data_IF_957940509845
#
_entry.id   IF_957940509845
#
_cell.length_a   1.000
_cell.length_b   1.000
_cell.length_c   1.000
_cell.angle_alpha   90.00
_cell.angle_beta   90.00
_cell.angle_gamma   90.00
#
_symmetry.space_group_name_H-M   'P 1'
#
loop_
_entity.id
_entity.type
_entity.pdbx_description
1 polymer ?
#
# COMPACT_ATOMS: atom_id res chain seq x y z
N UNK A 1 30.74 -5.81 14.70
CA UNK A 1 30.36 -4.89 13.68
C UNK A 1 28.95 -4.18 14.11
N UNK A 2 28.87 -3.06 14.10
CA UNK A 2 27.74 -2.31 13.58
C UNK A 2 27.03 -2.55 12.45
N UNK A 3 26.18 -2.91 11.67
CA UNK A 3 25.60 -2.82 10.66
C UNK A 3 25.20 -0.81 10.05
N UNK A 4 25.63 -0.54 9.10
CA UNK A 4 25.21 0.54 8.33
C UNK A 4 23.89 1.13 8.82
N UNK A 5 22.81 0.32 8.93
CA UNK A 5 21.75 1.23 9.41
C UNK A 5 21.57 1.60 10.70
N UNK A 6 22.31 0.87 11.88
CA UNK A 6 21.95 0.92 12.67
C UNK A 6 23.51 1.79 13.71
N UNK A 7 24.44 2.20 12.90
CA UNK A 7 25.53 2.58 13.13
C UNK A 7 25.48 5.06 13.31
N UNK A 8 25.76 4.51 15.16
CA UNK A 8 25.11 5.94 15.26
C UNK A 8 25.97 7.42 14.78
N UNK A 9 27.43 6.82 14.49
CA UNK A 9 28.74 7.52 13.88
C UNK A 9 27.70 8.46 12.20
N UNK A 10 26.99 7.75 11.51
CA UNK A 10 26.54 7.88 10.66
C UNK A 10 25.71 8.78 10.26
N UNK A 11 25.31 9.64 10.33
CA UNK A 11 23.65 10.68 10.01
C UNK A 11 22.90 10.12 9.19
N UNK A 12 21.60 10.17 9.98
CA UNK A 12 20.45 9.47 9.81
C UNK A 12 20.01 9.31 8.23
N UNK A 13 20.53 10.84 7.47
CA UNK A 13 20.38 11.15 6.27
C UNK A 13 20.96 10.41 5.33
N UNK A 14 22.64 10.13 5.41
CA UNK A 14 23.29 8.65 4.72
C UNK A 14 22.51 7.12 5.01
N UNK A 15 22.24 7.20 6.33
CA UNK A 15 21.48 5.46 6.15
C UNK A 15 20.33 5.65 6.06
N UNK A 16 19.53 6.56 5.58
CA UNK A 16 18.23 6.60 4.09
C UNK A 16 18.60 5.87 3.26
N UNK A 17 19.47 6.94 2.57
CA UNK A 17 20.44 6.68 1.26
C UNK A 17 20.65 5.50 0.87
N UNK A 18 21.43 4.83 2.03
CA UNK A 18 22.39 3.58 1.95
C UNK A 18 21.11 2.25 1.90
N UNK A 19 19.21 3.06 2.69
CA UNK A 19 18.77 2.20 2.33
C UNK A 19 17.80 1.88 1.44
N UNK A 20 17.89 3.42 0.48
CA UNK A 20 17.47 3.44 -0.96
C UNK A 20 17.92 3.10 -2.05
N UNK A 21 19.48 2.85 -1.57
CA UNK A 21 20.46 2.14 -3.11
C UNK A 21 20.35 1.26 -2.84
N UNK A 22 20.54 0.27 -1.72
CA UNK A 22 20.54 -1.12 -1.57
C UNK A 22 19.33 -2.15 -1.56
N UNK A 23 18.99 -1.58 -0.38
CA UNK A 23 17.49 -2.35 0.07
C UNK A 23 16.67 -2.45 -0.86
N UNK A 24 16.19 -1.41 -0.73
CA UNK A 24 14.58 -1.14 -2.07
C UNK A 24 14.67 -1.55 -2.74
N UNK A 25 16.18 -1.75 -3.62
CA UNK A 25 16.00 -2.30 -5.21
C UNK A 25 15.25 -3.49 -4.84
N UNK A 26 16.43 -4.48 -3.96
CA UNK A 26 16.42 -5.90 -3.65
C UNK A 26 14.83 -6.05 -3.57
N UNK A 27 14.34 -5.17 -2.56
CA UNK A 27 12.84 -6.06 -2.01
C UNK A 27 12.23 -5.62 -2.64
N UNK A 28 12.09 -4.88 -3.75
CA UNK A 28 11.33 -4.54 -5.19
C UNK A 28 11.99 -5.60 -6.19
N UNK A 29 12.44 -6.07 -6.25
CA UNK A 29 12.70 -7.22 -7.18
C UNK A 29 11.79 -7.58 -7.79
N UNK A 30 11.98 -7.85 -9.09
CA UNK A 30 10.66 -8.84 -9.29
C UNK A 30 8.81 -7.97 -9.53
N UNK A 31 8.86 -6.92 -9.08
CA UNK A 31 7.61 -6.59 -8.71
C UNK A 31 6.65 -6.89 -9.36
N UNK A 32 6.89 -6.39 -10.73
CA UNK A 32 5.79 -6.23 -11.69
C UNK A 32 5.24 -7.51 -11.91
N UNK A 33 5.37 -8.35 -11.32
CA UNK A 33 5.60 -9.45 -11.91
C UNK A 33 4.81 -10.09 -10.13
N UNK A 34 4.70 -10.11 -9.66
CA UNK A 34 3.89 -10.35 -8.19
C UNK A 34 2.58 -9.79 -8.24
N UNK A 35 1.68 -10.61 -7.86
CA UNK A 35 0.47 -10.53 -6.99
C UNK A 35 0.50 -9.26 -5.83
N UNK A 36 -0.10 -8.72 -5.87
CA UNK A 36 0.24 -7.90 -4.21
C UNK A 36 -1.01 -8.29 -3.72
N UNK A 37 -1.05 -8.98 -3.00
CA UNK A 37 -2.14 -9.27 -1.50
C UNK A 37 -2.28 -8.27 -0.61
N UNK A 38 -3.21 -7.94 0.38
CA UNK A 38 -3.69 -7.35 1.15
C UNK A 38 -2.45 -8.01 2.29
N UNK A 39 -2.13 -9.12 2.42
CA UNK A 39 -1.04 -9.70 3.29
C UNK A 39 0.75 -8.94 3.02
N UNK A 40 1.10 -9.30 1.65
CA UNK A 40 2.15 -8.82 1.12
C UNK A 40 2.19 -7.23 1.01
N UNK A 41 1.03 -6.53 0.78
CA UNK A 41 1.25 -4.81 1.32
C UNK A 41 1.47 -4.85 2.76
N UNK A 42 0.64 -5.51 3.42
CA UNK A 42 1.04 -5.30 5.11
C UNK A 42 2.78 -5.66 5.53
N UNK A 43 3.38 -6.62 4.92
CA UNK A 43 4.84 -6.97 4.75
C UNK A 43 5.35 -6.11 5.03
N UNK A 44 5.44 -5.64 3.46
CA UNK A 44 5.63 -4.35 3.27
C UNK A 44 5.92 -3.58 4.01
N UNK A 45 4.38 -2.75 4.43
CA UNK A 45 4.47 -1.36 5.53
C UNK A 45 5.19 -1.94 6.83
N UNK A 46 5.63 -3.03 7.41
CA UNK A 46 5.98 -3.79 8.29
C UNK A 46 7.21 -3.75 8.48
N UNK A 47 8.08 -3.86 7.35
CA UNK A 47 9.20 -3.92 6.69
C UNK A 47 9.77 -2.80 6.43
N UNK A 48 9.43 -1.89 6.24
CA UNK A 48 9.41 -0.22 5.74
C UNK A 48 9.56 0.14 7.37
N UNK A 49 8.77 0.03 8.19
CA UNK A 49 8.53 0.68 9.59
C UNK A 49 9.54 -0.49 10.50
N UNK A 50 10.38 -1.54 10.00
CA UNK A 50 11.50 -2.17 10.87
C UNK A 50 12.74 -1.77 10.33
N UNK A 51 12.99 -1.06 9.48
CA UNK A 51 13.87 -0.33 9.06
C UNK A 51 14.06 1.12 9.58
N UNK A 52 13.00 1.76 9.42
CA UNK A 52 13.11 3.19 9.78
C UNK A 52 13.20 2.99 10.83
N UNK A 53 12.60 2.07 12.32
CA UNK A 53 13.10 1.85 13.96
C UNK A 53 14.34 1.31 14.30
N UNK A 54 14.97 0.33 13.50
CA UNK A 54 16.48 0.20 13.53
C UNK A 54 17.43 1.36 13.24
N UNK A 55 16.87 2.04 11.97
CA UNK A 55 17.53 3.67 11.95
C UNK A 55 17.51 4.36 12.78
N UNK A 56 16.51 4.27 13.47
CA UNK A 56 16.47 6.04 14.54
C UNK A 56 16.72 5.37 15.89
N UNK A 57 17.14 4.03 15.99
CA UNK A 57 17.78 2.76 16.98
C UNK A 57 16.45 2.80 18.74
N UNK A 58 15.28 2.88 17.66
CA UNK A 58 13.89 2.76 18.70
C UNK A 58 13.70 1.64 19.62
N UNK A 59 14.04 1.36 20.93
CA UNK A 59 13.53 0.00 21.33
C UNK A 59 12.03 0.05 21.44
N UNK A 60 11.92 -1.57 21.06
CA UNK A 60 10.37 -1.59 21.09
C UNK A 60 9.74 -1.63 22.28
N UNK A 61 10.74 -1.37 23.40
CA UNK A 61 10.04 -0.46 24.76
C UNK A 61 8.93 0.59 24.52
N UNK A 62 9.46 1.77 23.95
CA UNK A 62 9.46 2.81 24.03
C UNK A 62 8.01 3.11 23.13
N UNK A 63 7.22 1.73 22.94
CA UNK A 63 5.56 1.75 22.16
C UNK A 63 5.33 3.12 21.24
N UNK A 64 6.17 3.26 21.11
CA UNK A 64 6.01 4.69 19.90
C UNK A 64 5.02 4.48 18.71
N UNK A 65 3.86 5.10 18.46
CA UNK A 65 2.89 4.71 17.32
C UNK A 65 4.04 4.92 15.74
N UNK A 66 3.08 3.93 14.73
CA UNK A 66 3.64 3.95 13.33
C UNK A 66 3.91 5.32 13.07
N UNK A 67 2.97 6.24 12.71
CA UNK A 67 3.35 7.80 12.28
C UNK A 67 4.46 8.52 12.87
N UNK A 68 4.27 8.35 14.78
CA UNK A 68 5.24 9.22 14.84
C UNK A 68 6.96 8.80 14.71
N UNK A 69 7.29 7.88 14.39
CA UNK A 69 8.30 7.26 13.45
C UNK A 69 8.49 7.84 11.84
N UNK A 70 7.74 7.82 11.73
CA UNK A 70 7.49 7.94 10.50
C UNK A 70 7.89 9.54 10.10
N UNK A 71 7.05 10.31 11.10
CA UNK A 71 7.60 11.99 11.37
C UNK A 71 9.00 12.12 11.34
N UNK A 72 9.63 11.42 12.51
CA UNK A 72 10.83 11.38 13.04
C UNK A 72 11.87 11.00 12.21
N UNK A 73 12.11 10.13 11.19
CA UNK A 73 12.50 9.87 10.27
C UNK A 73 12.14 11.32 8.76
N UNK A 74 11.38 11.71 8.87
CA UNK A 74 10.81 12.77 7.48
C UNK A 74 10.75 11.85 6.32
N UNK A 75 9.72 10.87 6.64
CA UNK A 75 9.72 10.17 5.35
C UNK A 75 7.98 9.58 5.21
N UNK A 76 7.51 9.95 3.89
CA UNK A 76 6.13 9.30 3.85
C UNK A 76 6.67 7.68 3.39
N UNK A 77 5.25 6.31 3.81
CA UNK A 77 5.28 5.55 2.87
C UNK A 77 5.61 5.68 1.34
N UNK A 78 6.54 4.91 1.24
CA UNK A 78 6.79 5.20 -0.13
C UNK A 78 6.72 3.64 -0.89
N UNK A 79 6.74 2.62 -0.31
CA UNK A 79 7.43 1.43 -0.90
C UNK A 79 6.46 0.79 -1.51
N UNK A 80 4.86 0.70 -1.09
CA UNK A 80 4.05 0.04 -1.72
C UNK A 80 3.69 0.94 -2.97
N UNK A 81 3.18 2.27 -2.92
CA UNK A 81 3.22 2.97 -4.05
C UNK A 81 4.36 2.99 -5.05
N UNK A 82 5.28 3.14 -4.98
CA UNK A 82 6.46 2.74 -6.04
C UNK A 82 6.42 1.53 -6.80
N UNK A 83 5.74 0.26 -5.84
CA UNK A 83 5.49 -1.27 -6.83
C UNK A 83 4.30 -0.99 -7.47
N UNK A 84 3.10 -0.65 -6.86
CA UNK A 84 1.74 -0.21 -7.87
C UNK A 84 1.99 0.72 -8.99
N UNK A 85 2.83 1.46 -8.90
CA UNK A 85 3.39 2.25 -9.92
C UNK A 85 4.01 1.40 -11.07
N UNK A 86 5.16 0.95 -10.39
CA UNK A 86 6.12 0.42 -11.77
C UNK A 86 5.57 -1.26 -12.13
N UNK A 87 4.08 -1.92 -11.66
CA UNK A 87 3.27 -2.83 -12.24
C UNK A 87 2.45 -2.07 -12.93
N UNK A 88 1.83 -0.62 -12.40
CA UNK A 88 0.78 -0.34 -13.68
C UNK A 88 1.63 0.13 -15.03
N UNK A 89 2.52 0.59 -14.87
CA UNK A 89 3.93 1.40 -15.81
C UNK A 89 4.10 -0.20 -16.90
N UNK A 90 4.58 -1.53 -16.26
CA UNK A 90 5.09 -2.63 -16.83
C UNK A 90 3.32 -2.95 -17.55
N UNK A 91 2.19 -3.59 -16.93
CA UNK A 91 1.05 -2.98 -17.98
C UNK A 91 1.09 -2.36 -18.85
N UNK A 92 0.70 -1.41 -18.91
CA UNK A 92 0.88 -0.40 -19.80
C UNK A 92 1.79 -0.82 -20.85
N UNK A 93 2.77 -0.93 -20.75
CA UNK A 93 3.88 -1.68 -21.88
C UNK A 93 3.20 -2.88 -22.30
N UNK A 94 3.03 -4.13 -21.71
CA UNK A 94 2.61 -5.37 -22.52
C UNK A 94 1.16 -4.55 -23.23
N UNK A 95 0.02 -3.74 -22.81
CA UNK A 95 -1.17 -3.67 -23.27
C UNK A 95 -0.43 -2.85 -24.66
N UNK A 96 0.68 -1.97 -25.00
CA UNK A 96 1.42 -1.29 -26.22
C UNK A 96 1.55 -1.99 -26.92
N UNK A 97 2.04 -3.66 -26.77
CA UNK A 97 3.03 -4.26 -27.62
C UNK A 97 2.22 -5.11 -28.58
N UNK A 98 0.79 -5.62 -28.32
CA UNK A 98 -0.43 -6.06 -29.62
C UNK A 98 -0.53 -7.66 -29.65
N UNK A 99 -0.07 -8.35 -28.88
CA UNK A 99 -0.44 -9.57 -29.19
C UNK A 99 -0.11 -10.08 -27.39
N UNK A 100 -0.01 -9.98 -26.04
CA UNK A 100 0.00 -10.43 -25.09
C UNK A 100 -1.27 -10.12 -24.26
N UNK A 101 -1.89 -9.41 -24.50
CA UNK A 101 -2.64 -8.20 -23.42
C UNK A 101 -4.63 -9.19 -24.15
N UNK A 102 -4.56 -9.72 -24.91
CA UNK A 102 -5.75 -10.66 -25.15
C UNK A 102 -6.04 -11.47 -24.43
N UNK A 103 -4.51 -12.84 -24.00
CA UNK A 103 -4.36 -13.85 -23.69
C UNK A 103 -4.21 -13.62 -21.33
N UNK A 104 -3.34 -12.25 -21.62
CA UNK A 104 -3.13 -12.51 -20.07
C UNK A 104 -5.00 -11.63 -19.37
N UNK A 105 -4.94 -10.85 -20.24
CA UNK A 105 -6.89 -10.09 -20.01
C UNK A 105 -7.95 -10.52 -20.00
N UNK A 106 -7.85 -11.74 -20.99
CA UNK A 106 -9.20 -12.36 -21.15
C UNK A 106 -9.71 -12.88 -20.10
N UNK A 107 -8.40 -14.02 -19.77
CA UNK A 107 -8.29 -14.75 -18.62
C UNK A 107 -8.91 -16.33 -19.59
N UNK A 108 -8.38 -16.60 -21.14
CA UNK A 108 -9.08 -17.40 -21.28
C UNK A 108 -7.55 -18.65 -21.75
N UNK A 109 -7.36 -19.10 -20.48
CA UNK A 109 -7.43 -20.39 -20.63
C UNK A 109 -8.41 -20.73 -21.29
N UNK A 110 -8.52 -21.49 -22.72
CA UNK A 110 -9.50 -22.63 -22.95
C UNK A 110 -9.32 -23.85 -21.85
N UNK A 111 -10.07 -23.42 -20.82
CA UNK A 111 -10.41 -24.32 -19.35
C UNK A 111 -11.70 -25.27 -20.41
N UNK A 112 -11.27 -26.45 -21.05
CA UNK A 112 -11.92 -27.68 -20.88
C UNK A 112 -12.46 -27.68 -19.61
N UNK A 113 -13.47 -28.01 -19.86
CA UNK A 113 -14.77 -28.50 -18.22
C UNK A 113 -15.11 -27.83 -17.28
N UNK A 114 -16.14 -26.86 -17.34
CA UNK A 114 -17.17 -27.04 -16.25
C UNK A 114 -16.99 -27.27 -14.79
N UNK A 115 -17.96 -26.27 -14.22
CA UNK A 115 -17.89 -26.58 -12.21
C UNK A 115 -18.05 -25.26 -12.01
N UNK A 116 -18.60 -24.69 -11.16
CA UNK A 116 -19.81 -24.55 -10.73
C UNK A 116 -20.13 -22.93 -10.30
N UNK A 117 -21.72 -22.85 -10.24
CA UNK A 117 -21.64 -21.66 -9.71
C UNK A 117 -21.84 -21.69 -8.03
N UNK A 118 -21.58 -21.22 -7.30
CA UNK A 118 -22.00 -20.58 -6.00
C UNK A 118 -22.60 -18.71 -5.81
N UNK A 119 -23.74 -18.72 -6.17
CA UNK A 119 -24.43 -17.50 -6.05
C UNK A 119 -23.78 -16.89 -4.18
N UNK A 120 -23.43 -15.97 -3.91
CA UNK A 120 -23.05 -15.23 -3.06
C UNK A 120 -23.71 -13.51 -2.97
N UNK A 121 -25.26 -14.56 -2.50
CA UNK A 121 -26.64 -13.18 -2.28
C UNK A 121 -25.88 -11.73 -1.40
N UNK A 122 -25.68 -10.65 -2.30
CA UNK A 122 -25.46 -9.71 -1.75
C UNK A 122 -27.14 -9.02 -1.25
N UNK A 123 -27.42 -8.85 0.10
CA UNK A 123 -28.20 -8.43 0.86
C UNK A 123 -27.69 -6.89 0.95
N UNK A 124 -28.18 -5.85 -0.10
CA UNK A 124 -28.16 -4.48 0.08
C UNK A 124 -29.52 -4.24 1.50
N UNK A 125 -29.38 -4.19 2.69
CA UNK A 125 -30.07 -3.66 3.62
C UNK A 125 -30.20 -1.89 3.21
N UNK A 126 -30.85 -1.23 3.13
CA UNK A 126 -31.33 -0.07 2.98
C UNK A 126 -31.32 0.14 4.63
N UNK A 127 -31.02 1.75 5.02
CA UNK A 127 -31.50 1.85 6.06
C UNK A 127 -31.15 3.78 5.88
N UNK A 128 -32.59 4.06 5.56
CA UNK A 128 -33.01 5.45 5.09
C UNK A 128 -33.34 6.28 6.98
N UNK A 129 -32.67 7.40 7.35
CA UNK A 129 -33.25 8.32 8.72
C UNK A 129 -33.36 9.84 8.15
N UNK A 130 -34.22 10.22 7.92
CA UNK A 130 -34.80 11.42 7.44
C UNK A 130 -34.18 12.71 8.45
N UNK A 131 -33.52 13.54 7.89
CA UNK A 131 -33.60 15.29 8.95
C UNK A 131 -34.52 15.58 7.87
N UNK A 132 -35.93 16.10 8.83
CA UNK A 132 -36.60 16.87 8.31
C UNK A 132 -35.82 18.81 9.39
N UNK A 133 -35.70 19.13 8.12
CA UNK A 133 -35.15 20.49 8.55
C UNK A 133 -36.49 21.28 8.07
N UNK A 134 -37.50 21.91 8.48
CA UNK A 134 -38.43 23.11 8.50
C UNK A 134 -38.32 23.96 9.69
N UNK A 135 -37.36 25.01 9.81
CA UNK A 135 -37.29 26.16 10.45
C UNK A 135 -38.28 26.94 9.72
N UNK A 136 -39.39 27.33 10.33
CA UNK A 136 -40.10 28.30 10.02
C UNK A 136 -41.23 28.54 11.27
N UNK A 137 -41.32 29.92 10.67
CA UNK A 137 -42.74 30.91 11.80
C UNK A 137 -42.23 30.83 13.04
N UNK A 138 -41.76 32.48 13.42
CA UNK A 138 -41.92 33.09 14.73
C UNK A 138 -42.25 34.46 14.05
N UNK A 139 -43.60 34.90 14.20
CA UNK A 139 -44.59 35.33 14.08
C UNK A 139 -43.62 37.31 13.94
N UNK A 140 -44.70 38.28 13.12
CA UNK A 140 -44.83 39.43 13.19
C UNK A 140 -44.75 40.66 14.69
N UNK A 141 -44.63 41.08 15.19
CA UNK A 141 -45.57 42.72 15.05
C UNK A 141 -44.41 43.71 15.71
N UNK A 142 -44.89 45.02 15.22
CA UNK A 142 -44.68 47.00 15.41
C UNK A 142 -43.35 47.04 15.77
#
# INVERSE_FOLDING_TARGET
>A
MKTILTNTHISIETRKRALQCYIEPVLMYGCEAWTISKQIQHKLEATEMSFLRRMLQIPWTAKKTNERVLNEANKRRSLVRTIKKRQATFLGHVMRRGKLEHLVTTGKLHKLGVYDNDDDDDDDDDDDDDDDDDDDDDDDDD
#
